data_IF_101596687689
#
_entry.id   IF_101596687689
#
_cell.length_a   1.000
_cell.length_b   1.000
_cell.length_c   1.000
_cell.angle_alpha   90.00
_cell.angle_beta   90.00
_cell.angle_gamma   90.00
#
_symmetry.space_group_name_H-M   'P 1'
#
loop_
_entity.id
_entity.type
_entity.pdbx_description
1 polymer ?
#
# COMPACT_ATOMS: atom_id res chain seq x y z
N UNK A 1 -56.34 11.60 -36.63
CA UNK A 1 -55.95 12.54 -35.45
C UNK A 1 -55.07 11.61 -34.44
N UNK A 2 -54.13 12.61 -34.06
CA UNK A 2 -53.16 12.05 -33.15
C UNK A 2 -53.55 11.82 -31.43
N UNK A 3 -53.66 10.58 -30.98
CA UNK A 3 -53.92 10.35 -29.62
C UNK A 3 -52.41 10.69 -28.83
N UNK A 4 -52.40 12.24 -28.17
CA UNK A 4 -51.80 12.89 -27.42
C UNK A 4 -51.60 12.06 -26.62
N UNK A 5 -50.06 11.87 -25.76
CA UNK A 5 -49.63 11.25 -24.56
C UNK A 5 -48.85 10.56 -24.12
N UNK A 6 -47.63 10.76 -25.03
CA UNK A 6 -46.53 10.74 -24.49
C UNK A 6 -46.14 11.52 -23.27
N UNK A 7 -46.00 11.06 -22.19
CA UNK A 7 -45.18 11.78 -21.27
C UNK A 7 -43.70 11.94 -21.11
N UNK A 8 -43.52 13.10 -20.97
CA UNK A 8 -41.78 13.42 -20.98
C UNK A 8 -41.62 12.74 -20.04
N UNK A 9 -40.68 11.14 -20.05
CA UNK A 9 -39.81 10.68 -19.37
C UNK A 9 -39.06 11.95 -18.40
N UNK A 10 -39.07 12.05 -16.90
CA UNK A 10 -38.35 13.37 -16.59
C UNK A 10 -37.21 13.66 -16.95
N UNK A 11 -36.86 15.07 -17.01
CA UNK A 11 -35.23 15.60 -17.46
C UNK A 11 -34.27 15.12 -16.53
N UNK A 12 -34.08 13.64 -16.11
CA UNK A 12 -33.13 12.92 -15.89
C UNK A 12 -31.84 13.45 -16.94
N UNK A 13 -30.61 14.70 -16.21
CA UNK A 13 -29.32 14.73 -16.21
C UNK A 13 -28.58 13.58 -16.92
N UNK A 14 -28.17 13.32 -18.14
CA UNK A 14 -27.26 12.14 -17.93
C UNK A 14 -26.46 11.83 -16.83
N UNK A 15 -26.41 10.57 -16.13
CA UNK A 15 -25.04 10.44 -15.90
C UNK A 15 -23.68 10.11 -16.28
N UNK A 16 -22.92 11.56 -15.73
CA UNK A 16 -21.70 11.73 -16.04
C UNK A 16 -20.47 10.88 -15.53
N UNK A 17 -19.58 10.60 -16.06
CA UNK A 17 -18.21 9.79 -15.22
C UNK A 17 -18.05 10.54 -13.91
N UNK A 18 -17.93 11.66 -14.02
CA UNK A 18 -17.63 12.40 -13.07
C UNK A 18 -18.37 12.71 -11.35
N UNK A 19 -19.65 12.08 -11.80
CA UNK A 19 -20.68 12.00 -10.39
C UNK A 19 -21.50 10.75 -10.31
N UNK A 20 -20.36 9.40 -10.54
CA UNK A 20 -20.74 8.00 -10.23
C UNK A 20 -20.32 7.80 -8.71
N UNK A 21 -21.00 7.15 -8.03
CA UNK A 21 -21.02 7.02 -6.54
C UNK A 21 -20.95 5.22 -6.45
N UNK A 22 -21.25 4.43 -7.09
CA UNK A 22 -21.11 3.01 -7.54
C UNK A 22 -19.90 2.25 -8.45
N UNK A 23 -19.79 0.99 -8.34
CA UNK A 23 -19.28 0.21 -8.90
C UNK A 23 -19.56 0.06 -10.60
N UNK A 24 -21.38 -0.38 -10.28
CA UNK A 24 -22.08 -0.60 -11.36
C UNK A 24 -22.38 0.36 -12.59
N UNK A 25 -22.56 1.87 -12.07
CA UNK A 25 -22.65 2.47 -12.96
C UNK A 25 -21.33 2.97 -13.58
N UNK A 26 -20.27 3.03 -12.86
CA UNK A 26 -19.07 3.12 -13.42
C UNK A 26 -18.82 2.08 -14.73
N UNK A 27 -19.11 1.07 -14.02
CA UNK A 27 -18.88 0.25 -15.29
C UNK A 27 -19.46 -0.22 -16.38
N UNK A 28 -20.99 0.42 -16.22
CA UNK A 28 -21.96 0.89 -17.37
C UNK A 28 -21.56 1.87 -18.23
N UNK A 29 -20.70 2.92 -17.38
CA UNK A 29 -20.58 3.97 -18.27
C UNK A 29 -19.25 3.87 -19.36
N UNK A 30 -18.35 3.39 -18.28
CA UNK A 30 -17.06 2.59 -19.31
C UNK A 30 -17.78 2.04 -20.82
N UNK A 31 -18.28 0.84 -20.96
CA UNK A 31 -18.84 -0.13 -21.53
C UNK A 31 -19.43 0.38 -22.07
N UNK A 32 -20.26 1.79 -22.11
CA UNK A 32 -20.64 2.90 -23.42
C UNK A 32 -19.82 3.73 -23.79
N UNK A 33 -18.66 3.79 -24.16
CA UNK A 33 -17.72 4.24 -24.05
C UNK A 33 -17.54 5.93 -23.75
N UNK A 34 -17.12 6.10 -22.62
CA UNK A 34 -16.93 6.93 -21.60
C UNK A 34 -15.43 6.87 -20.95
N UNK A 35 -14.78 8.09 -21.49
CA UNK A 35 -13.42 7.90 -21.03
C UNK A 35 -12.94 8.50 -19.95
N UNK A 36 -12.56 7.42 -18.78
CA UNK A 36 -11.75 7.32 -17.59
C UNK A 36 -11.26 8.28 -17.17
N UNK A 37 -10.54 8.64 -17.50
CA UNK A 37 -9.67 9.98 -17.66
C UNK A 37 -10.35 11.41 -18.25
N UNK A 38 -12.02 11.55 -18.67
CA UNK A 38 -12.15 12.89 -19.55
C UNK A 38 -11.98 13.81 -18.21
N UNK A 39 -11.71 15.01 -19.17
CA UNK A 39 -11.50 16.06 -18.01
C UNK A 39 -13.16 17.22 -17.90
N UNK A 40 -13.10 17.39 -16.97
CA UNK A 40 -14.28 18.21 -16.39
C UNK A 40 -13.94 19.84 -16.83
N UNK A 41 -15.05 21.21 -16.74
CA UNK A 41 -14.66 22.09 -16.71
C UNK A 41 -13.48 22.64 -15.92
N UNK A 42 -13.42 22.44 -15.18
CA UNK A 42 -12.05 22.24 -14.06
C UNK A 42 -10.64 21.77 -13.81
N UNK A 43 -10.74 20.97 -15.48
CA UNK A 43 -10.05 19.90 -15.35
C UNK A 43 -9.45 18.56 -14.56
N UNK A 44 -10.73 18.68 -14.05
CA UNK A 44 -10.94 17.34 -12.85
C UNK A 44 -10.64 15.60 -13.79
N UNK A 45 -10.23 14.99 -13.45
CA UNK A 45 -10.29 13.76 -13.80
C UNK A 45 -11.82 12.98 -13.16
N UNK A 46 -12.27 12.18 -13.44
CA UNK A 46 -13.65 11.64 -13.05
C UNK A 46 -13.22 10.73 -11.15
N UNK A 47 -11.82 10.41 -11.43
CA UNK A 47 -10.82 9.82 -9.90
C UNK A 47 -10.88 10.89 -9.14
N UNK A 48 -10.60 11.90 -9.30
CA UNK A 48 -10.24 13.29 -8.59
C UNK A 48 -11.48 13.70 -7.74
N UNK A 49 -12.67 13.88 -8.97
CA UNK A 49 -14.18 14.17 -8.85
C UNK A 49 -14.82 13.25 -7.43
N UNK A 50 -14.19 11.84 -8.15
CA UNK A 50 -14.44 10.60 -6.81
C UNK A 50 -13.82 10.76 -5.78
N UNK A 51 -13.09 11.72 -5.62
CA UNK A 51 -12.26 11.37 -4.30
C UNK A 51 -12.85 12.79 -3.65
N UNK A 52 -12.87 13.61 -4.28
CA UNK A 52 -13.50 15.54 -4.11
C UNK A 52 -14.88 15.11 -3.05
N UNK A 53 -15.31 14.05 -3.46
CA UNK A 53 -17.64 13.65 -3.12
C UNK A 53 -16.97 12.45 -2.06
N UNK A 54 -15.67 11.83 -1.70
CA UNK A 54 -15.70 11.26 -0.46
C UNK A 54 -16.22 9.57 -0.88
N UNK A 55 -16.14 9.27 -2.33
CA UNK A 55 -17.19 8.17 -2.63
C UNK A 55 -16.17 6.89 -1.89
N UNK A 56 -16.85 5.93 -1.74
CA UNK A 56 -16.16 4.68 -0.75
C UNK A 56 -14.78 4.06 -1.27
N UNK A 57 -14.35 3.49 -0.78
CA UNK A 57 -12.65 2.71 -1.55
C UNK A 57 -13.33 2.22 -2.77
N UNK A 58 -14.10 1.08 -2.73
CA UNK A 58 -14.75 0.41 -3.33
C UNK A 58 -14.63 0.81 -5.19
N UNK A 59 -15.16 1.72 -5.32
CA UNK A 59 -15.36 2.80 -6.25
C UNK A 59 -13.92 3.12 -6.53
N UNK A 60 -13.43 3.73 -5.96
CA UNK A 60 -11.76 4.00 -6.08
C UNK A 60 -11.00 3.21 -6.20
N UNK A 61 -11.25 2.00 -6.12
CA UNK A 61 -10.59 0.41 -6.50
C UNK A 61 -10.79 -0.16 -7.94
N UNK A 62 -11.84 -0.15 -8.57
CA UNK A 62 -12.26 0.12 -9.50
C UNK A 62 -11.97 1.16 -10.77
N UNK A 63 -11.99 2.59 -9.71
CA UNK A 63 -11.35 3.80 -11.18
C UNK A 63 -10.18 3.45 -11.30
N UNK A 64 -8.70 3.08 -10.14
CA UNK A 64 -7.66 2.40 -10.24
C UNK A 64 -8.03 1.00 -11.23
N UNK A 65 -8.57 -0.04 -10.90
CA UNK A 65 -8.21 -0.62 -11.76
C UNK A 65 -8.63 -0.51 -13.57
N UNK A 66 -9.77 0.20 -13.36
CA UNK A 66 -10.02 0.39 -14.97
C UNK A 66 -9.20 1.75 -15.58
N UNK A 67 -7.80 1.91 -15.18
CA UNK A 67 -6.64 2.62 -15.85
C UNK A 67 -6.83 4.00 -15.52
N UNK A 68 -7.65 4.52 -14.52
CA UNK A 68 -7.70 6.02 -13.91
C UNK A 68 -5.77 6.24 -13.86
N UNK A 69 -6.07 7.81 -14.40
CA UNK A 69 -4.41 8.62 -14.55
C UNK A 69 -4.43 9.05 -12.71
N UNK A 70 -3.47 8.75 -12.20
CA UNK A 70 -3.16 8.92 -10.38
C UNK A 70 -2.80 10.02 -10.66
N UNK A 71 -1.94 10.67 -12.02
CA UNK A 71 -1.29 11.80 -11.58
C UNK A 71 -1.83 12.92 -12.29
N UNK A 72 -2.76 13.21 -12.90
CA UNK A 72 -3.59 13.82 -13.66
C UNK A 72 -3.92 15.21 -12.19
N UNK A 73 -4.19 16.38 -12.99
CA UNK A 73 -4.23 17.14 -12.41
C UNK A 73 -5.22 18.49 -12.51
N UNK A 74 -5.96 19.13 -11.76
CA UNK A 74 -6.98 20.02 -12.08
C UNK A 74 -6.39 21.56 -12.64
N UNK A 75 -7.03 22.59 -12.65
CA UNK A 75 -7.10 23.48 -13.20
C UNK A 75 -5.69 24.49 -12.05
N UNK A 76 -6.01 24.32 -10.45
CA UNK A 76 -5.47 24.34 -9.51
C UNK A 76 -4.04 23.20 -8.96
N UNK A 77 -3.82 22.29 -10.02
CA UNK A 77 -2.86 21.97 -9.46
C UNK A 77 -3.17 21.03 -8.29
N UNK A 78 -4.21 20.37 -7.76
CA UNK A 78 -4.58 19.12 -6.87
C UNK A 78 -4.32 17.98 -8.00
N UNK A 79 -3.78 16.68 -7.22
CA UNK A 79 -3.99 15.81 -7.77
C UNK A 79 -4.53 14.47 -6.67
N UNK A 80 -5.10 13.86 -7.44
CA UNK A 80 -5.50 12.44 -6.66
C UNK A 80 -4.71 12.36 -5.15
N UNK A 81 -3.67 12.01 -4.67
CA UNK A 81 -2.68 11.79 -3.96
C UNK A 81 -2.95 12.97 -2.99
N UNK A 82 -3.04 14.14 -3.82
CA UNK A 82 -3.25 16.06 -2.68
C UNK A 82 -4.65 15.51 -2.28
N UNK A 83 -5.85 15.18 -2.89
CA UNK A 83 -7.20 14.77 -2.46
C UNK A 83 -7.30 14.33 -1.78
N UNK A 84 -6.48 13.40 -1.52
CA UNK A 84 -6.61 12.30 -0.54
C UNK A 84 -6.57 12.29 1.09
N UNK A 85 -5.32 12.95 0.54
CA UNK A 85 -4.44 13.30 2.22
C UNK A 85 -5.23 14.56 2.38
N UNK A 86 -5.76 15.86 2.18
CA UNK A 86 -6.58 16.94 2.30
C UNK A 86 -7.77 16.11 2.85
N UNK A 87 -8.44 15.19 2.29
CA UNK A 87 -10.08 15.19 2.25
C UNK A 87 -10.43 13.42 2.99
N UNK A 88 -9.19 12.86 3.02
CA UNK A 88 -9.17 10.82 3.42
C UNK A 88 -8.12 11.07 4.65
N UNK A 89 -8.04 12.05 4.88
CA UNK A 89 -6.78 12.04 6.41
C UNK A 89 -7.02 10.47 7.17
N UNK A 90 -8.22 10.07 7.45
CA UNK A 90 -8.81 9.12 8.70
C UNK A 90 -8.36 7.74 7.66
N UNK A 91 -8.57 7.91 6.57
CA UNK A 91 -8.72 6.43 5.68
C UNK A 91 -7.20 6.45 5.30
N UNK A 92 -6.30 5.76 5.48
CA UNK A 92 -4.52 5.80 4.42
C UNK A 92 -5.00 4.48 3.71
N UNK A 93 -6.39 3.70 3.32
CA UNK A 93 -6.17 2.48 2.45
C UNK A 93 -5.87 3.45 0.91
N UNK A 94 -6.89 4.23 1.09
CA UNK A 94 -6.88 4.90 -0.02
C UNK A 94 -5.74 5.94 -0.45
N UNK A 95 -4.94 6.11 0.43
CA UNK A 95 -3.96 6.77 0.22
C UNK A 95 -2.69 5.84 -0.24
N UNK A 96 -2.80 4.84 0.57
CA UNK A 96 -1.72 3.68 0.48
C UNK A 96 -2.20 3.01 -1.20
N UNK A 97 -3.25 2.70 -2.06
CA UNK A 97 -3.80 2.36 -2.97
C UNK A 97 -3.82 3.21 -4.02
N UNK A 98 -3.30 4.31 -4.17
CA UNK A 98 -2.54 5.71 -5.10
C UNK A 98 -1.37 5.57 -4.82
N UNK A 99 -0.47 5.43 -3.57
CA UNK A 99 0.83 5.16 -3.86
C UNK A 99 1.56 3.69 -4.53
N UNK A 100 0.57 2.79 -4.31
CA UNK A 100 0.97 1.38 -4.48
C UNK A 100 0.62 1.31 -6.26
N UNK A 101 -0.19 2.81 -6.88
CA UNK A 101 -0.35 2.26 -8.45
C UNK A 101 0.31 3.79 -9.38
N UNK A 102 1.28 4.26 -8.45
CA UNK A 102 2.21 4.96 -9.07
C UNK A 102 1.40 6.86 -9.10
N UNK A 103 0.83 7.27 -8.03
CA UNK A 103 1.09 8.30 -7.64
C UNK A 103 1.72 9.18 -7.34
N UNK A 104 2.20 9.97 -7.58
CA UNK A 104 3.58 11.49 -7.05
C UNK A 104 3.62 11.86 -6.37
N UNK A 105 4.32 11.79 -5.38
CA UNK A 105 4.68 13.03 -4.47
C UNK A 105 4.20 14.35 -4.85
N UNK A 106 5.31 14.55 -6.38
CA UNK A 106 5.71 15.75 -6.79
C UNK A 106 4.58 16.79 -7.91
N UNK A 107 3.75 15.69 -8.27
CA UNK A 107 2.72 16.12 -9.62
C UNK A 107 1.55 17.22 -8.81
N UNK A 108 1.98 18.27 -9.65
CA UNK A 108 1.28 19.26 -9.20
C UNK A 108 1.89 20.71 -8.78
N UNK A 109 1.80 21.52 -10.49
CA UNK A 109 2.88 22.56 -10.78
C UNK A 109 2.24 24.18 -9.35
N UNK A 110 2.09 23.78 -8.62
CA UNK A 110 1.65 25.28 -7.28
C UNK A 110 1.53 24.62 -6.17
N UNK A 111 0.76 23.52 -5.93
CA UNK A 111 1.27 23.35 -4.74
C UNK A 111 1.80 21.83 -4.21
N UNK A 112 2.94 21.53 -5.25
CA UNK A 112 3.54 20.51 -4.47
C UNK A 112 5.17 20.79 -3.70
N UNK A 113 4.79 22.61 -3.42
CA UNK A 113 6.20 23.21 -2.81
C UNK A 113 5.46 23.21 -1.32
N UNK A 114 4.38 22.86 -1.06
CA UNK A 114 3.80 22.42 0.54
C UNK A 114 3.44 21.25 0.89
N UNK A 115 3.13 20.26 0.30
CA UNK A 115 2.02 19.08 0.46
C UNK A 115 2.70 18.13 1.26
N UNK A 116 4.49 17.85 1.53
CA UNK A 116 4.64 17.40 2.75
C UNK A 116 4.83 17.84 3.95
N UNK A 117 4.73 19.70 4.09
CA UNK A 117 4.26 19.85 5.25
C UNK A 117 3.11 20.09 5.92
N UNK A 118 1.95 20.08 4.46
CA UNK A 118 0.84 19.93 4.87
C UNK A 118 0.80 18.73 5.61
N UNK A 119 0.73 17.67 4.86
CA UNK A 119 0.69 16.55 5.44
C UNK A 119 1.51 16.24 6.69
N UNK A 120 2.62 16.72 6.96
CA UNK A 120 3.30 16.77 8.25
C UNK A 120 2.14 17.15 9.25
N UNK A 121 1.90 19.01 9.05
CA UNK A 121 1.10 18.90 10.29
C UNK A 121 -0.42 18.48 10.10
N UNK A 122 -0.69 17.94 9.13
CA UNK A 122 -2.44 17.70 9.55
C UNK A 122 -1.98 15.99 10.08
N UNK A 123 -1.36 15.12 9.12
CA UNK A 123 -1.14 13.21 9.73
C UNK A 123 0.00 13.07 9.64
N UNK A 124 0.73 12.84 10.91
CA UNK A 124 2.51 12.30 10.95
C UNK A 124 2.59 11.01 10.37
N UNK A 125 1.15 9.95 10.23
CA UNK A 125 1.46 8.55 9.79
C UNK A 125 1.04 8.78 8.34
N UNK A 126 0.28 9.97 7.64
CA UNK A 126 0.35 9.62 5.80
C UNK A 126 1.66 10.27 5.64
N UNK A 127 2.71 11.04 6.54
CA UNK A 127 3.72 11.61 6.23
C UNK A 127 5.13 10.48 6.09
N UNK A 128 4.66 9.32 7.30
CA UNK A 128 5.61 7.87 7.29
C UNK A 128 5.39 7.36 6.37
N UNK A 129 4.33 7.34 5.72
CA UNK A 129 3.63 6.48 4.39
C UNK A 129 4.33 6.55 3.07
N UNK A 130 4.10 8.40 2.89
CA UNK A 130 4.51 8.55 1.33
C UNK A 130 6.60 9.01 1.91
N UNK A 131 6.96 9.07 2.82
CA UNK A 131 8.38 8.41 2.80
C UNK A 131 8.81 7.40 2.61
N UNK A 132 7.55 6.36 2.85
CA UNK A 132 7.91 4.80 2.69
C UNK A 132 7.72 4.28 1.36
N UNK A 133 7.05 5.07 0.96
CA UNK A 133 6.81 4.83 -0.60
C UNK A 133 7.61 4.92 -1.48
N UNK A 134 8.01 6.25 -1.37
CA UNK A 134 9.43 7.30 -1.75
C UNK A 134 10.66 6.47 -1.38
N UNK A 135 10.94 6.24 -0.72
CA UNK A 135 12.26 5.17 -0.45
C UNK A 135 12.35 4.07 -1.74
N UNK A 136 11.10 3.49 -1.42
CA UNK A 136 10.99 1.96 -2.02
C UNK A 136 11.03 2.60 -3.90
N UNK A 137 9.80 3.66 -4.31
CA UNK A 137 10.43 4.27 -5.67
C UNK A 137 11.60 4.62 -6.11
N UNK A 138 12.43 5.16 -5.21
CA UNK A 138 14.15 5.34 -5.68
C UNK A 138 14.86 4.66 -5.04
N UNK A 139 14.70 3.65 -4.30
CA UNK A 139 15.83 2.12 -4.19
C UNK A 139 16.80 1.87 -4.84
N UNK A 140 16.73 2.10 -6.40
CA UNK A 140 17.69 1.75 -7.22
C UNK A 140 19.15 2.89 -6.61
N UNK A 141 18.47 4.10 -6.32
CA UNK A 141 19.56 5.04 -5.89
C UNK A 141 20.30 5.29 -4.92
N UNK A 142 19.99 4.09 -3.88
CA UNK A 142 20.07 3.78 -2.83
C UNK A 142 21.58 3.08 -2.73
N UNK A 143 23.08 3.42 -2.44
CA UNK A 143 24.04 2.65 -2.49
C UNK A 143 24.32 1.77 -0.91
N UNK A 144 25.18 1.15 -1.19
CA UNK A 144 25.52 0.25 0.08
C UNK A 144 26.70 0.91 0.73
N UNK A 145 26.14 0.99 2.46
CA UNK A 145 27.18 2.23 2.88
C UNK A 145 28.19 1.37 3.94
N UNK A 146 28.41 0.04 3.82
CA UNK A 146 29.59 -0.03 4.35
C UNK A 146 30.97 0.04 4.69
N UNK A 147 31.15 0.67 3.90
CA UNK A 147 33.09 0.93 3.66
C UNK A 147 33.29 2.45 4.08
N UNK A 148 32.17 3.37 4.90
CA UNK A 148 32.49 4.89 5.19
C UNK A 148 31.95 5.16 6.64
N UNK A 149 32.89 5.80 7.80
CA UNK A 149 32.74 5.61 9.00
C UNK A 149 32.29 7.25 9.25
N UNK A 150 32.86 8.12 8.59
CA UNK A 150 32.99 9.76 8.73
C UNK A 150 32.48 10.60 7.77
N UNK A 151 32.85 10.57 6.33
CA UNK A 151 32.49 10.70 4.90
C UNK A 151 30.49 10.47 5.08
N UNK A 152 30.57 9.66 5.44
CA UNK A 152 28.73 8.51 5.45
C UNK A 152 27.88 9.45 6.02
N UNK A 153 28.10 9.42 7.37
CA UNK A 153 26.65 10.31 7.58
C UNK A 153 26.35 11.50 6.92
N UNK A 154 26.93 12.73 6.12
CA UNK A 154 26.74 13.89 5.63
C UNK A 154 26.41 12.85 4.40
N UNK A 155 27.39 12.54 3.58
CA UNK A 155 26.69 11.39 2.15
C UNK A 155 25.70 11.43 2.53
N UNK A 156 25.43 10.02 3.40
CA UNK A 156 24.11 9.73 3.54
C UNK A 156 22.91 10.73 3.80
N UNK A 157 23.12 11.69 4.88
CA UNK A 157 22.31 12.55 5.18
C UNK A 157 21.91 13.30 3.86
N UNK A 158 23.38 14.28 2.76
CA UNK A 158 22.89 14.61 1.33
C UNK A 158 21.78 13.57 0.40
N UNK A 159 21.85 11.92 0.48
CA UNK A 159 21.63 11.06 -0.17
C UNK A 159 19.95 10.86 -0.01
N UNK A 160 20.05 10.61 1.31
CA UNK A 160 18.23 11.27 1.54
C UNK A 160 17.66 12.47 1.34
N UNK A 161 18.58 13.25 1.34
CA UNK A 161 18.06 14.68 1.20
C UNK A 161 17.53 14.91 -0.51
N UNK A 162 18.35 13.82 -1.36
CA UNK A 162 17.72 13.77 -2.84
C UNK A 162 16.85 12.55 -3.25
N UNK A 163 16.58 11.47 -2.35
CA UNK A 163 16.14 10.51 -2.38
C UNK A 163 14.30 11.34 -1.98
N UNK A 164 14.39 11.92 -0.79
CA UNK A 164 13.58 12.86 -0.47
C UNK A 164 13.28 14.29 -1.27
N UNK A 165 14.03 14.47 -2.02
CA UNK A 165 13.94 16.07 -2.73
C UNK A 165 12.69 16.76 -2.78
N UNK A 166 13.80 18.14 -2.27
CA UNK A 166 13.05 19.29 -1.44
C UNK A 166 12.00 19.05 -0.31
N UNK A 167 12.22 20.51 0.52
CA UNK A 167 11.94 20.48 1.93
C UNK A 167 12.29 19.89 3.35
N UNK A 168 12.96 19.05 3.54
CA UNK A 168 12.65 18.18 4.76
C UNK A 168 13.86 19.29 5.85
N UNK A 169 14.20 20.39 5.18
CA UNK A 169 15.28 21.05 6.47
C UNK A 169 14.68 21.61 7.18
N UNK A 170 13.54 21.50 7.23
CA UNK A 170 12.93 22.13 8.40
C UNK A 170 12.67 21.49 10.01
N UNK A 171 13.00 22.09 10.90
CA UNK A 171 12.75 21.51 12.35
C UNK A 171 11.60 20.98 12.21
N UNK A 172 10.82 21.27 12.09
CA UNK A 172 9.31 20.58 11.60
C UNK A 172 9.52 18.66 11.44
N UNK A 173 10.34 18.33 10.87
CA UNK A 173 10.67 17.33 10.06
C UNK A 173 11.53 16.10 11.23
N UNK A 174 12.07 16.80 12.68
CA UNK A 174 13.07 16.12 13.14
C UNK A 174 12.46 14.94 14.11
N UNK A 175 11.18 14.63 14.13
CA UNK A 175 10.78 13.70 14.80
C UNK A 175 10.52 12.40 13.10
N UNK A 176 10.57 12.37 12.72
CA UNK A 176 10.68 11.81 11.47
C UNK A 176 12.07 11.51 10.86
N UNK A 177 13.52 12.19 12.02
CA UNK A 177 14.67 11.64 11.41
C UNK A 177 15.39 10.11 11.03
N UNK A 178 15.06 9.81 12.25
CA UNK A 178 15.08 8.55 12.91
C UNK A 178 14.02 7.22 12.02
N UNK A 179 12.92 7.57 11.67
CA UNK A 179 12.24 6.82 10.88
C UNK A 179 12.72 6.81 9.10
N UNK A 180 13.37 7.84 9.06
CA UNK A 180 14.23 7.97 7.72
C UNK A 180 15.45 6.50 7.95
N UNK A 181 16.13 7.15 8.89
CA UNK A 181 17.16 5.81 8.82
C UNK A 181 17.15 4.73 8.89
N UNK A 182 15.78 4.20 9.67
CA UNK A 182 15.35 2.88 9.86
C UNK A 182 14.65 2.30 8.21
N UNK A 183 14.23 3.31 7.59
CA UNK A 183 13.45 3.52 6.35
C UNK A 183 14.48 2.24 5.52
N UNK A 184 15.87 3.77 5.04
CA UNK A 184 16.92 3.03 4.29
C UNK A 184 17.81 1.86 4.73
N UNK A 185 17.35 1.75 6.08
CA UNK A 185 18.61 0.47 6.83
C UNK A 185 17.59 -0.70 6.29
N UNK A 186 16.40 -0.81 6.49
CA UNK A 186 15.22 -1.98 6.18
C UNK A 186 15.65 -1.85 4.32
N UNK A 187 15.98 -1.30 3.78
CA UNK A 187 15.67 -1.12 2.31
C UNK A 187 17.31 -1.53 1.70
N UNK A 188 18.86 -1.34 2.73
CA UNK A 188 19.64 -2.02 2.46
C UNK A 188 19.49 -3.55 2.37
N UNK A 189 18.95 -3.73 3.71
CA UNK A 189 19.40 -5.04 4.28
C UNK A 189 18.62 -5.80 3.51
N UNK A 190 16.86 -5.39 2.66
CA UNK A 190 16.78 -6.11 1.24
C UNK A 190 17.10 -6.84 0.27
N UNK A 191 18.34 -5.60 -0.07
CA UNK A 191 18.83 -5.28 -1.23
C UNK A 191 20.03 -6.37 -1.18
N UNK A 192 20.80 -6.45 -0.09
CA UNK A 192 21.45 -8.19 0.73
C UNK A 192 21.07 -9.01 0.83
N UNK A 193 19.51 -9.63 1.05
CA UNK A 193 19.13 -11.00 0.97
C UNK A 193 18.26 -11.25 -0.11
N UNK A 194 19.27 -12.20 -0.50
CA UNK A 194 18.64 -13.08 -1.74
C UNK A 194 17.55 -13.97 -1.48
N UNK A 195 16.50 -13.95 -1.80
CA UNK A 195 15.76 -15.25 -1.99
C UNK A 195 15.66 -16.67 -3.06
N UNK A 196 16.57 -15.98 -4.01
CA UNK A 196 16.93 -16.80 -5.20
C UNK A 196 18.24 -16.45 -6.03
N UNK A 197 19.13 -17.34 -6.87
CA UNK A 197 20.43 -16.63 -7.50
C UNK A 197 19.65 -15.62 -8.08
N UNK A 198 18.90 -14.82 -8.29
CA UNK A 198 18.72 -13.79 -9.03
C UNK A 198 17.71 -12.68 -9.12
N UNK A 199 16.99 -12.64 -7.88
CA UNK A 199 15.99 -11.95 -6.95
C UNK A 199 16.41 -11.82 -5.36
N UNK A 200 16.85 -10.37 -5.06
CA UNK A 200 16.49 -9.86 -3.56
C UNK A 200 15.40 -9.97 -3.21
N UNK A 201 15.21 -9.82 -1.92
CA UNK A 201 14.17 -9.89 -1.15
C UNK A 201 13.67 -8.40 -1.24
N UNK A 202 14.32 -7.47 -1.64
CA UNK A 202 13.85 -5.61 -2.11
C UNK A 202 13.13 -5.58 -3.72
N UNK A 203 13.69 -6.67 -4.74
CA UNK A 203 13.07 -6.72 -5.78
C UNK A 203 11.68 -7.77 -5.53
N UNK A 204 11.56 -8.64 -4.81
CA UNK A 204 10.17 -8.97 -4.48
C UNK A 204 9.12 -8.21 -4.19
N UNK A 205 9.92 -7.20 -3.07
CA UNK A 205 8.97 -6.09 -2.35
C UNK A 205 8.81 -4.99 -4.17
N UNK A 206 9.11 -5.02 -4.96
CA UNK A 206 9.09 -3.65 -5.49
C UNK A 206 8.27 -4.36 -7.14
N UNK A 207 8.84 -5.29 -7.08
CA UNK A 207 8.59 -5.43 -9.05
C UNK A 207 6.97 -5.59 -8.80
N UNK A 208 6.03 -5.49 -8.13
CA UNK A 208 4.72 -5.65 -7.89
C UNK A 208 3.80 -6.94 -8.52
N UNK A 209 4.83 -7.84 -8.66
CA UNK A 209 4.39 -9.12 -9.65
C UNK A 209 4.01 -10.06 -8.01
N UNK A 210 3.12 -10.73 -8.65
CA UNK A 210 2.87 -11.71 -7.92
C UNK A 210 3.56 -13.06 -7.89
N UNK A 211 4.39 -13.28 -6.35
CA UNK A 211 5.21 -14.08 -5.96
C UNK A 211 5.25 -15.69 -7.48
N UNK A 212 3.83 -15.74 -7.45
CA UNK A 212 4.05 -17.05 -8.96
C UNK A 212 4.56 -16.52 -10.28
N UNK A 213 4.50 -15.43 -10.96
CA UNK A 213 5.00 -14.59 -11.88
C UNK A 213 6.83 -14.52 -11.51
N UNK A 214 6.83 -14.82 -10.09
CA UNK A 214 8.62 -14.47 -10.20
C UNK A 214 8.86 -16.23 -9.89
N UNK A 215 8.26 -17.01 -9.95
CA UNK A 215 9.08 -18.36 -9.51
C UNK A 215 8.80 -19.53 -9.69
N UNK A 216 9.31 -20.23 -10.40
CA UNK A 216 8.41 -21.67 -10.23
C UNK A 216 7.62 -22.24 -9.39
N UNK A 217 6.37 -22.71 -9.76
CA UNK A 217 5.89 -23.67 -8.40
C UNK A 217 6.47 -24.70 -7.95
N UNK A 218 7.58 -25.10 -8.02
CA UNK A 218 8.74 -25.97 -7.38
C UNK A 218 9.44 -25.60 -6.46
N UNK A 219 9.67 -24.17 -6.42
CA UNK A 219 10.89 -23.49 -5.60
C UNK A 219 9.59 -22.31 -4.39
N UNK A 220 8.64 -22.44 -4.80
CA UNK A 220 7.70 -21.30 -4.21
C UNK A 220 7.99 -21.70 -2.49
N UNK A 221 7.64 -22.79 -1.89
CA UNK A 221 7.30 -23.39 -0.52
C UNK A 221 9.06 -22.74 0.17
N UNK A 222 10.02 -23.07 -0.48
CA UNK A 222 11.25 -23.12 -0.15
C UNK A 222 12.00 -20.91 0.03
N UNK A 223 11.11 -20.64 -1.05
CA UNK A 223 11.45 -19.12 -0.69
C UNK A 223 10.13 -18.07 0.08
N UNK A 224 8.98 -18.84 0.40
CA UNK A 224 8.44 -18.36 1.36
C UNK A 224 9.10 -19.32 2.67
N UNK A 225 9.55 -20.09 3.05
CA UNK A 225 10.46 -20.59 4.09
C UNK A 225 11.97 -19.35 4.10
N UNK A 226 11.99 -18.75 3.39
CA UNK A 226 13.24 -18.50 3.55
C UNK A 226 13.10 -17.11 3.99
N UNK A 227 11.91 -16.49 3.82
CA UNK A 227 11.36 -15.10 3.58
C UNK A 227 10.93 -15.09 5.63
N UNK A 228 10.50 -16.41 6.03
CA UNK A 228 9.80 -16.81 7.26
C UNK A 228 11.22 -16.40 8.26
N UNK A 229 12.44 -17.07 8.01
CA UNK A 229 13.54 -16.99 8.55
C UNK A 229 14.27 -15.61 8.27
N UNK A 230 14.37 -15.07 7.49
CA UNK A 230 14.73 -13.48 7.23
C UNK A 230 13.83 -13.12 8.80
N UNK A 231 11.92 -12.60 8.87
CA UNK A 231 11.33 -12.58 9.66
C UNK A 231 11.19 -12.77 11.03
N UNK A 232 11.99 -13.53 11.27
CA UNK A 232 11.85 -14.65 13.14
C UNK A 232 12.90 -13.35 13.89
N UNK A 233 13.30 -12.24 13.21
CA UNK A 233 14.77 -10.96 14.13
C UNK A 233 13.65 -10.11 14.03
N UNK A 234 12.43 -9.98 13.56
CA UNK A 234 11.33 -8.64 13.10
C UNK A 234 12.50 -7.30 12.68
N UNK A 235 12.73 -7.65 11.91
CA UNK A 235 13.82 -6.91 11.18
C UNK A 235 13.11 -6.06 10.36
N UNK A 236 12.17 -6.11 9.76
CA UNK A 236 11.52 -6.00 8.10
C UNK A 236 10.14 -4.73 8.91
N UNK A 237 10.33 -4.18 9.65
CA UNK A 237 9.01 -3.91 10.63
C UNK A 237 8.23 -2.70 9.57
N UNK A 238 8.95 -1.57 8.57
CA UNK A 238 8.60 -0.98 7.56
C UNK A 238 7.72 -1.32 6.12
N UNK A 239 8.41 -2.45 5.85
CA UNK A 239 8.03 -3.02 4.87
C UNK A 239 7.67 -4.51 4.74
N UNK A 240 7.23 -4.84 6.05
CA UNK A 240 6.71 -6.47 6.25
C UNK A 240 5.15 -6.90 5.44
N UNK A 241 4.41 -5.21 6.00
CA UNK A 241 3.30 -5.22 5.08
C UNK A 241 3.47 -5.58 3.68
N UNK A 242 4.10 -4.80 2.91
CA UNK A 242 4.32 -5.30 1.15
C UNK A 242 5.05 -6.39 1.03
N UNK A 243 5.81 -7.35 2.25
CA UNK A 243 5.95 -8.47 1.94
C UNK A 243 5.01 -9.54 1.77
N UNK A 244 3.94 -9.11 3.06
CA UNK A 244 2.90 -10.13 3.00
C UNK A 244 1.61 -9.89 2.32
N UNK A 245 1.08 -8.87 1.73
CA UNK A 245 0.72 -8.81 0.98
C UNK A 245 1.06 -9.06 -0.44
N UNK A 246 2.39 -9.33 -0.39
CA UNK A 246 3.20 -10.37 -2.12
C UNK A 246 2.93 -11.79 -1.94
N UNK A 247 3.06 -12.25 -0.45
CA UNK A 247 3.07 -13.75 -0.37
C UNK A 247 1.68 -14.43 -0.99
N UNK A 248 0.68 -13.28 -0.27
CA UNK A 248 -0.79 -13.23 -0.49
C UNK A 248 -1.31 -14.45 0.57
N UNK A 249 -2.37 -14.02 1.03
CA UNK A 249 -3.40 -14.61 2.08
C UNK A 249 -3.75 -16.25 2.04
N UNK A 250 -3.66 -16.84 0.69
CA UNK A 250 -3.90 -17.92 0.49
C UNK A 250 -2.66 -19.16 0.60
N UNK A 251 -1.57 -18.42 0.37
CA UNK A 251 -0.21 -18.82 0.36
C UNK A 251 0.22 -18.85 2.22
N UNK A 252 0.01 -17.73 2.45
CA UNK A 252 0.10 -18.00 3.99
C UNK A 252 -0.80 -19.10 4.93
N UNK A 253 -2.01 -19.10 4.59
CA UNK A 253 -2.57 -20.41 5.13
C UNK A 253 -2.13 -21.78 4.75
N UNK A 254 -1.91 -22.09 3.60
CA UNK A 254 -1.09 -23.18 3.25
C UNK A 254 0.15 -23.34 3.66
N UNK A 255 0.68 -22.14 4.53
CA UNK A 255 2.04 -22.34 5.20
C UNK A 255 1.82 -22.44 6.82
N UNK A 256 0.38 -22.73 7.55
CA UNK A 256 -0.19 -23.31 8.32
C UNK A 256 -0.71 -24.54 8.14
N UNK A 257 -0.84 -25.28 7.07
CA UNK A 257 -0.91 -26.36 6.47
C UNK A 257 -0.49 -27.81 8.12
N UNK A 258 -1.35 -28.26 8.73
CA UNK A 258 -0.94 -29.38 9.30
C UNK A 258 0.51 -29.14 10.60
N UNK A 259 -0.30 -27.71 10.93
CA UNK A 259 0.68 -27.43 12.27
C UNK A 259 -0.33 -27.00 13.53
N UNK A 260 0.00 -27.90 14.54
CA UNK A 260 -1.11 -27.85 15.90
C UNK A 260 -0.44 -26.67 16.78
N UNK A 261 -1.81 -26.14 16.86
CA UNK A 261 -1.52 -25.21 18.05
C UNK A 261 -2.30 -25.76 19.52
N UNK A 262 -1.34 -25.29 20.38
CA UNK A 262 -1.77 -25.71 21.84
C UNK A 262 -1.97 -24.61 22.83
N UNK A 263 -3.22 -24.30 23.20
CA UNK A 263 -3.20 -23.20 24.13
C UNK A 263 -2.92 -23.75 26.10
N UNK A 264 -1.78 -22.88 26.82
CA UNK A 264 -1.37 -23.04 27.52
C UNK A 264 -2.33 -22.51 28.90
N UNK A 265 -3.56 -22.70 28.70
CA UNK A 265 -3.88 -22.05 30.13
C UNK A 265 -3.58 -22.40 31.82
N UNK A 266 -2.66 -21.30 31.84
CA UNK A 266 -2.49 -21.66 33.38
C UNK A 266 -2.78 -20.49 34.02
N UNK A 267 -3.66 -20.47 35.44
CA UNK A 267 -3.28 -20.06 36.46
C UNK A 267 -3.33 -21.09 37.61
N UNK A 268 -2.34 -20.69 38.54
CA UNK A 268 -2.18 -21.74 39.66
C UNK A 268 -3.08 -22.70 40.29
N UNK A 269 -3.20 -23.78 40.64
CA UNK A 269 -3.22 -24.81 41.46
C UNK A 269 -3.96 -25.79 41.36
N UNK A 270 -4.81 -26.13 39.93
CA UNK A 270 -5.76 -26.66 39.82
C UNK A 270 -5.74 -28.07 38.30
N UNK A 271 -4.97 -28.75 37.98
CA UNK A 271 -4.62 -29.74 36.90
C UNK A 271 -6.04 -30.22 36.43
N UNK A 272 -6.79 -29.49 36.09
CA UNK A 272 -7.92 -30.48 35.07
C UNK A 272 -7.76 -30.06 33.84
N UNK A 273 -6.49 -30.04 32.84
CA UNK A 273 -6.38 -29.11 31.43
C UNK A 273 -7.35 -29.66 30.43
N UNK A 274 -7.93 -28.83 30.32
CA UNK A 274 -8.71 -28.63 28.31
C UNK A 274 -7.55 -28.02 27.55
N UNK A 275 -6.78 -28.88 26.81
CA UNK A 275 -6.04 -28.76 26.15
C UNK A 275 -6.87 -28.66 24.86
N UNK A 276 -6.85 -27.49 24.14
CA UNK A 276 -7.65 -26.92 23.02
C UNK A 276 -6.29 -27.23 21.95
N UNK A 277 -6.53 -27.77 20.82
CA UNK A 277 -5.97 -28.61 19.80
C UNK A 277 -6.49 -27.16 18.63
N UNK A 278 -5.85 -26.27 18.12
CA UNK A 278 -6.24 -25.81 16.99
C UNK A 278 -5.57 -26.35 15.91
N UNK A 279 -6.87 -27.46 15.33
CA UNK A 279 -6.34 -28.19 13.83
C UNK A 279 -6.64 -27.27 12.83
N UNK A 280 -6.33 -27.40 11.23
CA UNK A 280 -5.80 -26.98 10.29
C UNK A 280 -7.46 -25.92 10.27
N UNK A 281 -8.61 -26.80 10.32
CA UNK A 281 -9.75 -26.67 10.29
C UNK A 281 -10.12 -25.61 10.78
N UNK A 282 -9.91 -25.06 12.28
CA UNK A 282 -10.30 -24.40 13.19
C UNK A 282 -9.19 -23.10 12.98
N UNK A 283 -8.57 -23.25 12.73
CA UNK A 283 -7.00 -22.40 11.81
C UNK A 283 -7.50 -21.49 11.18
N UNK A 284 -8.38 -22.36 10.02
CA UNK A 284 -9.18 -21.73 8.78
C UNK A 284 -9.67 -20.47 9.29
N UNK A 285 -11.01 -21.05 10.37
CA UNK A 285 -11.94 -20.29 10.77
C UNK A 285 -11.76 -19.41 11.41
N UNK A 286 -10.47 -19.36 12.67
CA UNK A 286 -9.91 -18.07 13.07
C UNK A 286 -9.48 -17.02 12.10
N UNK A 287 -8.44 -17.76 11.45
CA UNK A 287 -7.85 -16.77 10.45
C UNK A 287 -8.92 -15.75 9.54
N UNK A 288 -9.97 -16.13 9.50
CA UNK A 288 -11.22 -14.81 9.21
C UNK A 288 -11.51 -14.08 9.65
N UNK A 289 -10.67 -13.75 10.87
CA UNK A 289 -10.83 -12.79 11.83
C UNK A 289 -9.53 -12.31 11.76
N UNK A 290 -8.59 -12.55 11.45
CA UNK A 290 -7.49 -12.03 11.44
C UNK A 290 -6.96 -11.62 10.19
N UNK A 291 -6.26 -10.25 10.49
CA UNK A 291 -5.12 -9.74 9.27
C UNK A 291 -4.15 -10.45 9.07
N UNK A 292 -3.78 -10.13 7.15
CA UNK A 292 -3.16 -10.87 6.85
C UNK A 292 -1.38 -11.09 7.32
N UNK A 293 -1.02 -9.49 7.87
CA UNK A 293 -0.44 -9.85 9.09
C UNK A 293 -0.12 -10.77 9.88
N UNK A 294 -1.21 -11.01 11.00
CA UNK A 294 -1.26 -11.35 11.91
C UNK A 294 -1.09 -12.91 11.59
N UNK A 295 -1.55 -13.67 10.10
CA UNK A 295 -1.22 -14.88 9.95
C UNK A 295 0.33 -15.03 9.31
N UNK A 296 0.87 -13.77 9.13
CA UNK A 296 2.22 -14.05 8.97
C UNK A 296 2.95 -14.44 9.76
N UNK A 297 2.81 -13.44 10.93
CA UNK A 297 3.32 -13.36 12.30
C UNK A 297 3.29 -14.87 12.81
N UNK A 298 1.72 -15.76 12.85
CA UNK A 298 1.39 -16.61 13.75
C UNK A 298 2.20 -18.20 12.40
N UNK A 299 2.77 -17.98 11.25
CA UNK A 299 3.00 -18.47 10.14
C UNK A 299 5.08 -18.75 10.36
N UNK A 300 5.32 -17.10 10.46
CA UNK A 300 6.49 -16.93 11.30
C UNK A 300 7.29 -17.76 12.42
N UNK A 301 6.41 -17.56 13.62
CA UNK A 301 6.45 -18.01 14.79
C UNK A 301 6.61 -19.91 15.14
N UNK A 302 5.89 -20.26 13.96
CA UNK A 302 5.86 -22.00 13.44
C UNK A 302 7.28 -22.40 12.85
N UNK A 303 7.58 -21.29 12.08
CA UNK A 303 9.13 -21.55 11.49
C UNK A 303 9.99 -21.48 12.70
N UNK A 304 10.06 -21.14 13.88
CA UNK A 304 11.51 -20.98 14.67
C UNK A 304 11.22 -22.57 15.21
#
# INVERSE_FOLDING_TARGET
MPIENAIPVENEKPLLIHDVSNVEDLKKLLRSGANINEKNKFEETPLLSALRREVGIQIIKEFVLQGADMNANDCWGVTPLYCAIARHAKDLDIVRLLLENGADIKSGKRISDRFLDYTVTRNPVCAKLLIKYKFLKNSHLVKDFSTAVDKSVRDYYNEYRVIVDLDLKRSSYDFLATYLDECASEILQMKSVYLCDSITLLDFVVTKNPLQTLVNTQNMQQIINRIYKEFTVNKYKIYEDLVVNRIGRQNLLNSLENKFIYSKLCKSNHCNQKRIILNLDLMCYIAKYLSDIDIFNIAVAFYT
#
